data_IF_325313064236
#
_entry.id   IF_325313064236
#
_cell.length_a   1.000
_cell.length_b   1.000
_cell.length_c   1.000
_cell.angle_alpha   90.00
_cell.angle_beta   90.00
_cell.angle_gamma   90.00
#
_symmetry.space_group_name_H-M   'P 1'
#
loop_
_entity.id
_entity.type
_entity.pdbx_description
1 polymer ?
#
# COMPACT_ATOMS: atom_id res chain seq x y z
N UNK A 1 -13.51 7.17 58.74
CA UNK A 1 -12.03 7.20 58.14
C UNK A 1 -11.74 6.95 56.95
N UNK A 2 -11.81 7.89 55.68
CA UNK A 2 -11.07 7.70 54.35
C UNK A 2 -11.28 6.57 53.67
N UNK A 3 -11.79 6.72 52.62
CA UNK A 3 -12.02 5.95 50.92
C UNK A 3 -10.82 6.02 50.48
N UNK A 4 -10.43 4.61 50.17
CA UNK A 4 -9.63 4.56 48.40
C UNK A 4 -10.09 3.67 47.82
N UNK A 5 -11.33 3.83 46.59
CA UNK A 5 -11.35 3.02 45.40
C UNK A 5 -10.09 3.16 44.75
N UNK A 6 -8.87 1.82 44.54
CA UNK A 6 -8.06 1.95 43.73
C UNK A 6 -8.63 1.04 42.35
N UNK A 7 -9.54 2.43 41.18
CA UNK A 7 -9.71 1.96 39.82
C UNK A 7 -8.60 2.98 39.60
N UNK A 8 -7.78 2.39 38.25
CA UNK A 8 -7.09 3.05 37.77
C UNK A 8 -5.68 1.65 37.05
N UNK A 9 -5.83 1.91 35.56
CA UNK A 9 -5.25 1.08 35.12
C UNK A 9 -4.73 0.61 33.80
N UNK A 10 -6.21 0.87 32.88
CA UNK A 10 -6.26 0.95 31.25
C UNK A 10 -5.20 2.38 30.89
N UNK A 11 -4.18 1.55 30.82
CA UNK A 11 -3.07 1.61 29.94
C UNK A 11 -3.55 1.84 29.07
N UNK A 12 -4.51 2.25 27.71
CA UNK A 12 -4.06 2.53 26.41
C UNK A 12 -3.06 2.68 25.79
N UNK A 13 -2.50 1.43 25.02
CA UNK A 13 -0.86 1.38 24.66
C UNK A 13 -1.23 0.98 23.30
N UNK A 14 -2.15 0.76 22.43
CA UNK A 14 -2.04 0.00 20.94
C UNK A 14 -2.86 0.42 20.08
N UNK A 15 -2.81 1.87 19.72
CA UNK A 15 -3.52 3.00 18.94
C UNK A 15 -2.35 2.84 17.29
N UNK A 16 -1.38 2.56 17.81
CA UNK A 16 -0.52 2.75 16.30
C UNK A 16 -0.47 1.44 15.17
N UNK A 17 -0.59 0.20 15.91
CA UNK A 17 -0.07 -1.45 15.12
C UNK A 17 -1.32 -1.29 13.91
N UNK A 18 -2.44 -0.85 14.58
CA UNK A 18 -3.37 -1.34 13.43
C UNK A 18 -3.89 -0.58 11.83
N UNK A 19 -2.75 0.68 12.62
CA UNK A 19 -2.80 1.75 11.18
C UNK A 19 -1.12 1.37 10.26
N UNK A 20 -0.19 1.17 10.98
CA UNK A 20 0.97 0.20 10.55
C UNK A 20 0.58 -1.20 9.58
N UNK A 21 -0.21 -1.63 10.63
CA UNK A 21 -0.98 -3.24 9.79
C UNK A 21 -1.48 -2.82 8.14
N UNK A 22 -2.80 -2.10 8.62
CA UNK A 22 -3.65 -1.90 7.36
C UNK A 22 -2.85 -0.96 6.46
N UNK A 23 -1.72 -0.53 6.39
CA UNK A 23 -0.76 0.19 5.53
C UNK A 23 0.52 -1.03 4.89
N UNK A 24 0.52 -1.42 5.59
CA UNK A 24 1.43 -3.14 4.66
C UNK A 24 0.66 -3.81 3.90
N UNK A 25 -0.61 -4.09 4.99
CA UNK A 25 -1.60 -5.19 3.94
C UNK A 25 -1.89 -3.92 2.30
N UNK A 26 -1.79 -2.42 2.61
CA UNK A 26 -2.63 -2.11 1.16
C UNK A 26 -1.27 -2.19 0.04
N UNK A 27 0.18 -1.83 1.04
CA UNK A 27 1.20 -2.21 0.13
C UNK A 27 1.52 -3.23 -0.80
N UNK A 28 1.08 -4.86 -0.01
CA UNK A 28 1.09 -5.76 -0.58
C UNK A 28 0.17 -6.20 -0.99
N UNK A 29 -0.90 -5.79 -1.20
CA UNK A 29 -1.96 -5.54 -2.44
C UNK A 29 -1.68 -5.10 -3.50
N UNK A 30 -1.00 -3.41 -3.78
CA UNK A 30 -0.82 -2.64 -4.27
C UNK A 30 0.55 -3.47 -5.50
N UNK A 31 1.49 -3.82 -4.72
CA UNK A 31 2.08 -4.57 -5.54
C UNK A 31 1.99 -6.16 -5.98
N UNK A 32 0.60 -6.42 -5.95
CA UNK A 32 0.44 -7.88 -6.75
C UNK A 32 -0.41 -7.20 -8.21
N UNK A 33 -0.93 -6.05 -7.97
CA UNK A 33 -1.33 -5.49 -8.79
C UNK A 33 -0.49 -4.70 -10.05
N UNK A 34 0.85 -4.37 -9.56
CA UNK A 34 1.91 -4.16 -10.07
C UNK A 34 2.41 -5.04 -10.88
N UNK A 35 2.24 -6.57 -10.17
CA UNK A 35 3.10 -8.22 -11.16
C UNK A 35 1.93 -8.07 -11.81
N UNK A 36 0.26 -8.27 -11.80
CA UNK A 36 -0.37 -8.30 -12.87
C UNK A 36 -0.05 -7.55 -14.25
N UNK A 37 -0.14 -5.75 -13.68
CA UNK A 37 0.21 -4.89 -15.14
C UNK A 37 1.56 -5.30 -15.39
N UNK A 38 2.69 -5.56 -14.74
CA UNK A 38 3.96 -6.38 -15.93
C UNK A 38 3.07 -7.09 -16.84
N UNK A 39 2.88 -8.02 -16.19
CA UNK A 39 2.37 -9.50 -16.97
C UNK A 39 1.44 -9.28 -18.07
N UNK A 40 0.49 -8.57 -18.08
CA UNK A 40 -0.59 -7.46 -18.70
C UNK A 40 0.46 -6.98 -19.81
N UNK A 41 1.49 -6.20 -20.14
CA UNK A 41 2.45 -5.62 -20.50
C UNK A 41 3.10 -6.50 -21.47
N UNK A 42 3.61 -7.39 -20.87
CA UNK A 42 4.46 -9.01 -21.43
C UNK A 42 3.42 -9.46 -22.53
N UNK A 43 2.40 -9.75 -22.12
CA UNK A 43 2.07 -10.60 -23.10
C UNK A 43 1.06 -9.57 -24.30
N UNK A 44 1.12 -8.40 -24.16
CA UNK A 44 0.85 -7.54 -24.98
C UNK A 44 2.24 -7.34 -26.23
N UNK A 45 3.35 -7.61 -26.44
CA UNK A 45 4.28 -7.51 -26.52
C UNK A 45 4.12 -9.61 -27.39
N UNK A 46 3.42 -10.28 -26.53
CA UNK A 46 4.10 -11.41 -27.20
C UNK A 46 2.85 -11.72 -28.11
N UNK A 47 3.45 -12.28 -29.52
CA UNK A 47 2.61 -12.51 -30.80
C UNK A 47 1.37 -14.03 -30.66
N UNK A 48 1.62 -14.34 -29.63
CA UNK A 48 0.57 -15.90 -29.38
C UNK A 48 -0.54 -15.18 -28.69
N UNK A 49 -0.69 -13.73 -28.21
CA UNK A 49 -1.94 -13.11 -27.68
C UNK A 49 -2.31 -12.33 -28.76
N UNK A 50 -2.19 -12.45 -29.94
CA UNK A 50 -2.61 -10.95 -30.70
C UNK A 50 -4.25 -10.94 -31.39
N UNK A 51 -4.32 -12.05 -31.14
CA UNK A 51 -6.11 -12.02 -31.55
C UNK A 51 -6.76 -11.88 -30.55
N UNK A 52 -6.25 -11.57 -28.69
CA UNK A 52 -6.72 -11.02 -28.13
C UNK A 52 -6.20 -9.69 -27.47
N UNK A 53 -5.20 -9.17 -28.25
CA UNK A 53 -4.88 -7.95 -27.67
C UNK A 53 -5.59 -7.14 -27.11
N UNK A 54 -6.75 -6.56 -28.13
CA UNK A 54 -7.97 -5.68 -27.57
C UNK A 54 -8.26 -6.04 -26.57
N UNK A 55 -8.66 -7.06 -25.79
CA UNK A 55 -8.99 -7.90 -24.70
C UNK A 55 -8.18 -7.45 -23.01
N UNK A 56 -6.50 -7.58 -23.72
CA UNK A 56 -6.00 -7.63 -22.43
C UNK A 56 -5.42 -6.45 -22.65
N UNK A 57 -5.29 -5.32 -23.52
CA UNK A 57 -5.36 -3.42 -23.40
C UNK A 57 -6.76 -3.43 -22.79
N UNK A 58 -7.78 -3.29 -22.59
CA UNK A 58 -8.94 -3.74 -21.48
C UNK A 58 -8.89 -3.96 -20.26
N UNK A 59 -8.23 -5.11 -20.14
CA UNK A 59 -7.45 -5.52 -18.48
C UNK A 59 -6.55 -4.74 -17.83
N UNK A 60 -5.61 -4.00 -18.98
CA UNK A 60 -4.51 -3.36 -18.54
C UNK A 60 -4.79 -2.09 -18.02
N UNK A 61 -5.46 -1.38 -18.95
CA UNK A 61 -6.32 -0.01 -18.86
C UNK A 61 -7.13 -0.62 -16.48
N UNK A 62 -8.06 -1.41 -16.87
CA UNK A 62 -8.81 -1.82 -15.81
C UNK A 62 -7.82 -1.82 -14.52
N UNK A 63 -6.82 -2.31 -14.43
CA UNK A 63 -6.08 -2.55 -13.75
C UNK A 63 -5.15 -1.66 -12.91
N UNK A 64 -4.48 -0.98 -14.45
CA UNK A 64 -4.67 0.61 -13.81
C UNK A 64 -5.13 1.79 -13.32
N UNK A 65 -6.18 1.64 -13.37
CA UNK A 65 -7.15 2.58 -12.94
C UNK A 65 -7.62 2.35 -11.40
N UNK A 66 -7.40 0.82 -10.65
CA UNK A 66 -7.54 0.16 -9.71
C UNK A 66 -6.62 0.66 -9.12
N UNK A 67 -5.36 0.70 -9.71
CA UNK A 67 -3.85 0.96 -9.36
C UNK A 67 -4.06 2.42 -8.16
N UNK A 68 -4.66 3.04 -9.15
CA UNK A 68 -4.11 4.48 -9.56
C UNK A 68 -5.56 4.93 -7.95
N UNK A 69 -6.68 4.68 -8.23
CA UNK A 69 -7.81 4.64 -7.05
C UNK A 69 -7.49 4.37 -5.68
N UNK A 70 -6.26 2.92 -5.82
CA UNK A 70 -6.19 2.38 -4.44
C UNK A 70 -5.54 3.14 -3.80
N UNK A 71 -4.07 3.66 -4.32
CA UNK A 71 -3.01 4.65 -4.14
C UNK A 71 -3.89 6.05 -3.77
N UNK A 72 -4.56 6.12 -4.37
CA UNK A 72 -5.25 7.63 -4.18
C UNK A 72 -5.91 7.74 -2.37
N UNK A 73 -7.17 5.82 -2.21
CA UNK A 73 -7.55 6.05 -1.31
C UNK A 73 -6.94 5.76 -0.33
N UNK A 74 -5.66 5.05 -0.45
CA UNK A 74 -4.74 4.48 0.86
C UNK A 74 -3.85 6.23 1.16
N UNK A 75 -3.41 6.80 0.43
CA UNK A 75 -2.51 8.07 0.75
C UNK A 75 -1.14 7.16 0.17
N UNK A 76 -1.37 6.72 -0.43
CA UNK A 76 0.05 5.60 -0.27
C UNK A 76 1.68 6.84 -0.91
N UNK A 77 1.05 7.54 -2.02
CA UNK A 77 2.15 8.35 -2.30
C UNK A 77 2.63 9.65 -1.67
N UNK A 78 1.95 10.02 -0.35
CA UNK A 78 2.54 11.19 0.70
C UNK A 78 3.45 10.61 1.75
N UNK A 79 3.53 8.80 1.63
CA UNK A 79 4.40 8.24 2.79
C UNK A 79 5.69 7.72 1.93
N UNK A 80 5.96 7.30 0.48
CA UNK A 80 7.17 7.28 0.12
C UNK A 80 8.22 8.30 0.33
N UNK A 81 8.01 9.90 0.00
CA UNK A 81 8.69 10.80 0.15
C UNK A 81 8.85 10.77 1.63
N UNK A 82 7.70 10.40 2.49
CA UNK A 82 8.42 10.68 4.27
C UNK A 82 8.83 9.60 4.80
N UNK A 83 8.76 8.06 4.24
CA UNK A 83 9.56 7.47 4.99
C UNK A 83 11.15 7.72 4.18
N UNK A 84 10.96 7.78 2.80
CA UNK A 84 12.71 8.54 2.49
C UNK A 84 12.97 9.33 2.79
N UNK A 85 12.72 10.70 3.63
CA UNK A 85 12.89 11.68 3.76
C UNK A 85 13.59 11.35 5.60
N UNK A 86 12.77 10.17 6.59
CA UNK A 86 13.30 9.83 7.52
C UNK A 86 14.46 9.36 7.67
N UNK A 87 14.65 8.08 6.83
CA UNK A 87 16.15 7.45 6.36
C UNK A 87 16.79 7.98 5.70
N UNK A 88 16.71 9.49 5.40
CA UNK A 88 17.84 10.12 5.08
C UNK A 88 18.28 11.22 6.40
N UNK A 89 17.72 11.39 6.94
CA UNK A 89 18.05 12.50 8.04
C UNK A 89 18.11 10.78 9.47
N UNK A 90 18.27 9.70 9.22
CA UNK A 90 18.53 8.64 10.18
C UNK A 90 20.37 8.59 9.98
N UNK A 91 20.80 8.62 8.14
CA UNK A 91 21.64 8.17 7.81
C UNK A 91 22.77 9.62 7.79
N UNK A 92 22.38 10.64 8.46
CA UNK A 92 22.99 11.83 8.72
C UNK A 92 23.50 12.47 9.79
N UNK A 93 23.14 11.48 10.79
CA UNK A 93 23.29 11.73 12.39
C UNK A 93 24.13 10.72 12.96
N UNK A 94 24.69 9.74 11.83
CA UNK A 94 25.77 8.58 12.37
C UNK A 94 26.96 8.89 11.65
#
# INVERSE_FOLDING_TARGET
MRSEKHRGGHKRGHHHGAKTFRRGRALDFLERLHIKRTILKQQLDSPEYAEIKQVILGELKAIELVIDEFTKHFELHETEERELSREKTEKEEK
#
